data_IF_995056910503
#
_entry.id   IF_995056910503
#
_cell.length_a   1.000
_cell.length_b   1.000
_cell.length_c   1.000
_cell.angle_alpha   90.00
_cell.angle_beta   90.00
_cell.angle_gamma   90.00
#
_symmetry.space_group_name_H-M   'P 1'
#
loop_
_entity.id
_entity.type
_entity.pdbx_description
1 polymer ?
#
# COMPACT_ATOMS: atom_id res chain seq x y z
N UNK A 1 17.62 30.94 30.48
CA UNK A 1 17.65 31.18 29.27
C UNK A 1 18.01 30.26 27.86
N UNK A 2 19.33 29.90 28.19
CA UNK A 2 20.07 28.83 26.71
C UNK A 2 19.10 27.83 26.93
N UNK A 3 18.27 27.38 28.13
CA UNK A 3 17.75 26.06 27.89
C UNK A 3 16.45 25.94 27.39
N UNK A 4 15.95 27.32 27.24
CA UNK A 4 14.08 28.06 26.90
C UNK A 4 14.30 27.46 25.18
N UNK A 5 15.22 28.05 24.41
CA UNK A 5 15.51 28.12 23.09
C UNK A 5 15.74 26.94 22.36
N UNK A 6 16.12 25.27 23.34
CA UNK A 6 16.34 24.14 22.83
C UNK A 6 15.37 23.16 23.10
N UNK A 7 14.20 23.42 24.54
CA UNK A 7 13.16 22.76 24.36
C UNK A 7 12.00 23.28 23.29
N UNK A 8 11.94 24.64 23.16
CA UNK A 8 10.45 25.03 21.95
C UNK A 8 11.00 24.01 20.48
N UNK A 9 12.15 23.76 19.63
CA UNK A 9 11.83 22.65 18.82
C UNK A 9 11.93 21.44 18.99
N UNK A 10 11.71 20.99 20.94
CA UNK A 10 11.93 19.60 20.67
C UNK A 10 10.17 19.21 20.96
N UNK A 11 9.55 20.49 21.56
CA UNK A 11 8.36 20.45 21.71
C UNK A 11 7.02 20.12 20.41
N UNK A 12 8.01 21.16 19.23
CA UNK A 12 7.62 21.36 18.37
C UNK A 12 7.29 20.25 17.45
N UNK A 13 8.53 19.45 17.62
CA UNK A 13 8.64 18.35 16.61
C UNK A 13 8.42 17.01 17.69
N UNK A 14 7.78 17.09 18.63
CA UNK A 14 6.83 16.02 19.45
C UNK A 14 4.99 16.32 18.71
N UNK A 15 5.06 17.65 19.06
CA UNK A 15 3.76 18.06 18.30
C UNK A 15 3.49 17.31 16.66
N UNK A 16 4.16 17.61 15.87
CA UNK A 16 4.67 17.00 14.63
C UNK A 16 4.39 15.80 14.20
N UNK A 17 4.79 15.07 15.41
CA UNK A 17 5.00 13.52 15.71
C UNK A 17 3.18 13.35 15.80
N UNK A 18 3.09 13.64 17.04
CA UNK A 18 1.54 13.42 17.39
C UNK A 18 0.78 13.86 16.25
N UNK A 19 0.82 14.66 15.42
CA UNK A 19 -0.20 15.13 14.52
C UNK A 19 -0.30 14.26 13.21
N UNK A 20 0.98 13.66 12.81
CA UNK A 20 1.28 12.77 11.65
C UNK A 20 0.35 11.66 11.52
N UNK A 21 -0.26 10.93 13.05
CA UNK A 21 -0.27 9.79 13.26
C UNK A 21 -1.97 9.25 13.24
N UNK A 22 -2.83 9.99 12.74
CA UNK A 22 -4.14 10.20 12.81
C UNK A 22 -4.74 9.92 11.19
N UNK A 23 -3.82 9.95 10.47
CA UNK A 23 -4.28 10.33 8.88
C UNK A 23 -3.41 9.76 7.58
N UNK A 24 -2.58 8.97 8.07
CA UNK A 24 -1.30 8.42 7.16
C UNK A 24 -1.90 7.52 5.85
N UNK A 25 -3.06 6.72 6.42
CA UNK A 25 -4.03 6.06 5.48
C UNK A 25 -4.55 6.99 4.28
N UNK A 26 -5.51 8.06 5.29
CA UNK A 26 -5.99 9.11 4.04
C UNK A 26 -4.95 9.46 3.21
N UNK A 27 -3.86 10.04 3.47
CA UNK A 27 -3.12 10.64 2.61
C UNK A 27 -2.19 9.46 1.73
N UNK A 28 -2.50 8.20 2.11
CA UNK A 28 -1.86 7.56 0.91
C UNK A 28 -2.74 7.67 -0.15
N UNK A 29 -4.30 7.28 0.54
CA UNK A 29 -5.48 7.44 -0.34
C UNK A 29 -5.52 8.38 -1.20
N UNK A 30 -4.88 9.69 -1.16
CA UNK A 30 -5.17 11.04 -1.56
C UNK A 30 -3.66 11.11 -2.39
N UNK A 31 -2.73 10.43 -2.19
CA UNK A 31 -1.27 10.41 -2.89
C UNK A 31 -1.84 9.58 -4.17
N UNK A 32 -2.50 8.53 -4.24
CA UNK A 32 -2.51 7.68 -4.88
C UNK A 32 -3.89 8.17 -6.40
N UNK A 33 -4.81 8.60 -5.47
CA UNK A 33 -5.35 9.88 -6.10
C UNK A 33 -5.03 10.93 -7.37
N UNK A 34 -3.91 11.31 -6.76
CA UNK A 34 -3.16 12.41 -7.24
C UNK A 34 -1.24 11.62 -8.40
N UNK A 35 -1.94 10.60 -8.01
CA UNK A 35 -0.94 9.64 -9.19
C UNK A 35 0.48 10.15 -8.50
N UNK A 36 0.56 10.56 -7.12
CA UNK A 36 2.14 10.46 -6.36
C UNK A 36 2.42 8.99 -5.82
N UNK A 37 2.74 7.92 -6.82
CA UNK A 37 3.12 6.95 -6.54
C UNK A 37 4.12 6.20 -5.48
N UNK A 38 4.95 7.40 -5.17
CA UNK A 38 5.99 7.57 -4.67
C UNK A 38 5.47 7.68 -2.53
N UNK A 39 4.82 8.75 -3.07
CA UNK A 39 4.26 9.46 -1.64
C UNK A 39 2.74 8.42 -1.22
N UNK A 40 2.41 7.75 -2.43
CA UNK A 40 1.15 6.64 -1.93
C UNK A 40 2.02 5.55 -0.96
N UNK A 41 3.25 4.95 -1.71
CA UNK A 41 4.05 4.41 -1.05
C UNK A 41 4.37 4.31 0.44
N UNK A 42 4.89 5.57 0.57
CA UNK A 42 5.23 5.79 1.95
C UNK A 42 4.31 5.65 3.17
N UNK A 43 3.29 6.60 2.70
CA UNK A 43 1.87 6.53 3.60
C UNK A 43 1.22 5.59 3.88
N UNK A 44 1.29 4.54 3.37
CA UNK A 44 0.64 3.23 3.14
C UNK A 44 1.85 2.41 4.46
N UNK A 45 3.27 2.36 3.47
CA UNK A 45 3.62 1.77 4.35
C UNK A 45 4.45 1.99 6.21
N UNK A 46 3.87 3.36 6.46
CA UNK A 46 3.79 4.14 7.85
C UNK A 46 2.38 3.30 8.31
N UNK A 47 1.26 3.27 7.33
CA UNK A 47 -0.38 2.74 7.89
C UNK A 47 -0.15 1.78 8.37
N UNK A 48 0.87 0.66 7.93
CA UNK A 48 1.11 -0.93 8.44
C UNK A 48 1.55 -1.04 9.33
N UNK A 49 2.92 0.27 9.43
CA UNK A 49 3.48 -0.28 10.95
C UNK A 49 2.95 0.61 11.43
N UNK A 50 2.02 1.36 11.57
CA UNK A 50 1.15 2.13 12.73
C UNK A 50 -0.34 1.14 12.94
N UNK A 51 -0.40 -0.18 12.67
CA UNK A 51 -1.28 -0.96 12.44
C UNK A 51 -2.73 0.03 12.25
N UNK A 52 -2.72 0.28 11.35
CA UNK A 52 -4.04 1.09 10.59
C UNK A 52 -4.48 1.05 9.61
N UNK A 53 -5.50 0.35 9.08
CA UNK A 53 -6.55 -0.12 7.88
C UNK A 53 -5.60 -1.27 7.60
N UNK A 54 -4.69 -2.24 8.19
CA UNK A 54 -3.39 -3.06 7.31
C UNK A 54 -3.97 -3.85 6.38
N UNK A 55 -5.25 -4.39 6.03
CA UNK A 55 -5.34 -4.58 4.33
C UNK A 55 -5.49 -3.58 3.65
N UNK A 56 -6.08 -2.57 3.86
CA UNK A 56 -6.65 -1.21 2.73
C UNK A 56 -5.06 -1.06 2.95
N UNK A 57 -4.14 -0.76 3.28
CA UNK A 57 -3.38 -0.45 3.52
C UNK A 57 -2.45 -1.08 2.55
N UNK A 58 -2.12 -2.53 2.87
CA UNK A 58 -1.39 -3.15 1.78
C UNK A 58 -1.99 -3.32 0.51
N UNK A 59 -2.83 -3.49 0.13
CA UNK A 59 -3.97 -2.96 -1.20
C UNK A 59 -3.30 -1.69 -1.79
N UNK A 60 -3.77 -0.69 -0.78
CA UNK A 60 -3.17 0.41 -1.45
C UNK A 60 -1.37 0.57 -1.52
N UNK A 61 -0.57 -0.24 -1.51
CA UNK A 61 0.61 -0.39 -1.43
C UNK A 61 0.92 -1.19 -2.13
N UNK A 62 0.42 -2.10 -2.50
CA UNK A 62 0.49 -2.79 -3.80
C UNK A 62 0.08 -2.45 -4.90
N UNK A 63 -0.98 -1.35 -5.02
CA UNK A 63 -1.01 -0.62 -6.48
C UNK A 63 -0.27 0.33 -6.66
N UNK A 64 0.49 1.17 -5.83
CA UNK A 64 1.29 2.07 -5.65
C UNK A 64 2.76 1.56 -6.24
N UNK A 65 3.21 0.44 -5.85
CA UNK A 65 4.53 -0.70 -6.46
C UNK A 65 3.89 -0.72 -7.83
N UNK A 66 2.76 -1.33 -7.88
CA UNK A 66 2.12 -1.92 -9.64
C UNK A 66 2.25 -0.87 -10.75
N UNK A 67 1.94 0.18 -9.74
CA UNK A 67 2.12 2.04 -11.14
C UNK A 67 3.37 1.95 -11.08
N UNK A 68 4.57 1.79 -10.37
CA UNK A 68 6.09 2.42 -10.04
C UNK A 68 6.88 0.97 -10.94
N UNK A 69 5.58 -0.21 -11.53
CA UNK A 69 6.52 -1.62 -11.91
C UNK A 69 7.33 -2.01 -11.50
N UNK A 70 6.65 -1.81 -10.13
CA UNK A 70 8.07 -2.65 -9.06
C UNK A 70 7.08 -4.17 -8.27
N UNK A 71 6.84 -5.10 -9.58
CA UNK A 71 6.04 -5.87 -10.03
C UNK A 71 5.97 -6.62 -8.33
N UNK A 72 7.12 -7.13 -8.24
CA UNK A 72 7.59 -8.29 -6.95
C UNK A 72 7.06 -7.50 -6.07
N UNK A 73 7.11 -6.30 -5.34
CA UNK A 73 7.06 -6.03 -4.31
C UNK A 73 5.37 -5.83 -4.48
N UNK A 74 4.60 -5.27 -5.33
CA UNK A 74 3.62 -5.40 -5.51
C UNK A 74 3.04 -6.85 -5.40
N UNK A 75 3.63 -7.70 -6.29
CA UNK A 75 3.03 -8.47 -5.27
C UNK A 75 2.69 -9.04 -3.99
N UNK A 76 3.76 -9.21 -3.47
CA UNK A 76 4.06 -9.56 -1.83
C UNK A 76 3.10 -8.94 -1.06
N UNK A 77 2.97 -6.89 -1.52
CA UNK A 77 1.82 -6.28 -1.02
C UNK A 77 0.20 -7.22 -1.28
N UNK A 78 0.38 -7.57 -2.16
CA UNK A 78 -1.06 -7.76 -2.73
C UNK A 78 -1.72 -8.92 -1.82
N UNK A 79 -0.46 -9.74 -1.25
CA UNK A 79 -0.51 -10.86 -0.78
C UNK A 79 -0.58 -10.84 0.30
N UNK A 80 0.06 -9.60 1.24
CA UNK A 80 0.16 -9.82 2.71
C UNK A 80 -1.44 -9.09 2.68
N UNK A 81 -2.18 -7.92 1.34
CA UNK A 81 -3.76 -7.76 1.31
C UNK A 81 -4.66 -8.71 1.54
N UNK A 82 -4.19 -9.58 0.96
CA UNK A 82 -5.17 -10.75 0.91
C UNK A 82 -5.38 -11.46 2.65
N UNK A 83 -4.23 -11.80 3.02
CA UNK A 83 -3.87 -12.77 4.42
C UNK A 83 -4.32 -11.69 5.55
N UNK A 84 -4.35 -10.25 5.33
CA UNK A 84 -5.07 -9.09 6.18
C UNK A 84 -6.43 -9.46 5.67
N UNK A 85 -7.38 -9.88 4.78
CA UNK A 85 -8.70 -9.70 4.91
C UNK A 85 -9.22 -9.45 3.40
N UNK A 86 -8.07 -8.86 3.26
CA UNK A 86 -8.35 -7.81 1.48
C UNK A 86 -9.51 -8.74 0.72
N UNK A 87 -10.77 -8.47 0.09
CA UNK A 87 -11.51 -9.61 -0.53
C UNK A 87 -10.39 -10.07 -1.86
N UNK A 88 -10.65 -10.93 -2.75
CA UNK A 88 -9.82 -10.90 -3.96
C UNK A 88 -11.58 -10.51 -5.00
N UNK A 89 -10.38 -9.10 -5.68
CA UNK A 89 -11.52 -8.97 -6.63
C UNK A 89 -10.25 -9.20 -7.75
N UNK A 90 -11.63 -9.32 -8.91
CA UNK A 90 -11.37 -9.29 -10.06
C UNK A 90 -9.89 -8.28 -10.84
N UNK A 91 -9.80 -7.21 -10.23
CA UNK A 91 -9.02 -6.24 -10.28
C UNK A 91 -7.82 -6.49 -9.50
N UNK A 92 -7.76 -7.19 -8.46
CA UNK A 92 -6.33 -7.24 -7.63
C UNK A 92 -6.43 -8.53 -8.00
N UNK A 93 -7.03 -9.68 -8.90
CA UNK A 93 -6.65 -10.85 -9.25
C UNK A 93 -5.59 -10.25 -10.75
N UNK A 94 -5.99 -9.55 -11.57
CA UNK A 94 -5.65 -9.23 -12.93
C UNK A 94 -4.34 -8.48 -12.50
N UNK A 95 -4.27 -7.71 -11.54
CA UNK A 95 -2.73 -7.11 -11.01
C UNK A 95 -1.55 -7.82 -10.46
N UNK A 96 -2.33 -8.91 -9.77
CA UNK A 96 -1.65 -9.75 -9.01
C UNK A 96 -1.02 -11.03 -10.30
N UNK A 97 -1.80 -11.46 -11.20
CA UNK A 97 -1.41 -11.99 -12.85
C UNK A 97 -0.32 -11.67 -13.61
N UNK A 98 -0.36 -9.84 -13.54
CA UNK A 98 0.12 -9.12 -14.27
C UNK A 98 1.96 -8.91 -13.90
N UNK A 99 1.85 -8.76 -12.29
CA UNK A 99 2.87 -9.04 -11.47
C UNK A 99 3.78 -10.66 -11.62
N UNK A 100 3.10 -11.18 -11.62
CA UNK A 100 3.89 -13.13 -11.93
C UNK A 100 3.91 -13.07 -13.25
N UNK A 101 3.38 -12.45 -14.26
CA UNK A 101 3.86 -12.37 -15.43
C UNK A 101 5.18 -11.57 -15.37
N UNK A 102 5.37 -10.69 -15.06
CA UNK A 102 6.57 -10.06 -14.67
C UNK A 102 7.65 -10.18 -14.46
N UNK A 103 7.08 -11.12 -13.01
CA UNK A 103 8.51 -11.89 -12.38
C UNK A 103 9.01 -13.49 -13.04
N UNK A 104 8.28 -13.62 -14.38
CA UNK A 104 8.86 -14.85 -14.91
C UNK A 104 7.99 -16.12 -13.97
N UNK A 105 6.89 -15.86 -13.73
CA UNK A 105 6.24 -17.21 -12.97
C UNK A 105 4.74 -16.83 -13.62
N UNK A 106 4.68 -17.75 -14.72
CA UNK A 106 3.63 -17.76 -15.88
C UNK A 106 2.87 -18.94 -15.42
N UNK A 107 3.23 -19.98 -14.70
CA UNK A 107 1.77 -20.79 -14.40
C UNK A 107 0.72 -20.15 -12.69
N UNK A 108 1.64 -19.49 -12.10
CA UNK A 108 0.75 -18.67 -10.97
C UNK A 108 0.04 -17.57 -11.68
N UNK A 109 0.25 -16.71 -12.87
CA UNK A 109 -0.05 -15.55 -13.57
C UNK A 109 -1.74 -16.49 -14.05
N UNK A 110 -1.65 -17.56 -14.86
CA UNK A 110 -2.53 -18.55 -15.72
C UNK A 110 -4.19 -18.56 -14.48
N UNK A 111 -3.27 -19.38 -13.36
CA UNK A 111 -4.29 -19.46 -12.22
C UNK A 111 -4.85 -18.66 -11.78
N UNK A 112 -4.55 -16.65 -11.82
CA UNK A 112 -4.73 -15.61 -11.48
C UNK A 112 -5.98 -14.77 -12.38
N UNK A 113 -5.31 -14.91 -14.15
CA UNK A 113 -6.05 -15.05 -15.16
C UNK A 113 -7.41 -16.05 -14.84
N UNK A 114 -7.56 -16.97 -14.67
CA UNK A 114 -8.87 -18.10 -14.68
C UNK A 114 -9.51 -17.83 -13.64
N UNK A 115 -9.28 -17.21 -12.29
CA UNK A 115 -9.68 -16.86 -11.37
C UNK A 115 -10.30 -15.65 -11.69
N UNK A 116 -9.95 -14.85 -11.99
CA UNK A 116 -10.29 -12.97 -12.41
C UNK A 116 -11.41 -13.46 -13.67
N UNK A 117 -11.62 -14.35 -14.26
CA UNK A 117 -12.71 -15.12 -15.37
C UNK A 117 -13.93 -15.28 -14.57
N UNK A 118 -13.69 -16.45 -13.61
CA UNK A 118 -14.87 -17.04 -12.79
C UNK A 118 -15.40 -15.97 -11.92
N UNK A 119 -14.79 -15.17 -11.16
CA UNK A 119 -15.17 -13.44 -10.75
C UNK A 119 -16.28 -12.99 -11.77
N UNK A 120 -15.82 -12.68 -12.63
CA UNK A 120 -16.68 -11.62 -13.70
C UNK A 120 -18.02 -12.88 -14.20
N UNK A 121 -17.75 -13.69 -14.35
CA UNK A 121 -18.83 -14.57 -14.75
C UNK A 121 -20.14 -14.90 -13.96
N UNK A 122 -19.77 -14.68 -12.67
CA UNK A 122 -20.90 -14.94 -11.28
C UNK A 122 -20.70 -13.33 -10.75
#
# INVERSE_FOLDING_TARGET
>A
MKCYKRIIPLILACMMLAGCGQNVYKKGVESLENKDYAAAQENFQKAVEDKKNVADSYRGLGIAYYEQEKYKDALAAFENAVSAGTKETGTICNMMAVCKMQTENYEDAISYYEKHWIIQMF
#
